data_IF_197116074707
#
_entry.id   IF_197116074707
#
_cell.length_a   1.000
_cell.length_b   1.000
_cell.length_c   1.000
_cell.angle_alpha   90.00
_cell.angle_beta   90.00
_cell.angle_gamma   90.00
#
_symmetry.space_group_name_H-M   'P 1'
#
loop_
_entity.id
_entity.type
_entity.pdbx_description
1 polymer ?
#
# COMPACT_ATOMS: atom_id res chain seq x y z
N UNK A 1 -4.20 54.23 -22.06
CA UNK A 1 -5.20 54.51 -22.93
C UNK A 1 -6.11 53.39 -23.28
N UNK A 2 -7.56 53.45 -22.73
CA UNK A 2 -8.54 52.95 -22.30
C UNK A 2 -8.77 51.99 -23.50
N UNK A 3 -10.05 51.66 -23.56
CA UNK A 3 -11.27 50.69 -23.85
C UNK A 3 -11.51 49.73 -23.22
N UNK A 4 -12.84 49.41 -22.35
CA UNK A 4 -13.38 48.69 -22.32
C UNK A 4 -14.66 48.48 -23.23
N UNK A 5 -15.13 47.14 -23.50
CA UNK A 5 -16.57 47.80 -23.62
C UNK A 5 -17.64 46.10 -23.61
N UNK A 6 -18.54 46.35 -22.73
CA UNK A 6 -19.68 46.30 -22.02
C UNK A 6 -20.79 45.47 -23.20
N UNK A 7 -21.39 44.62 -22.28
CA UNK A 7 -22.87 44.07 -22.76
C UNK A 7 -22.91 43.17 -24.26
N UNK A 8 -23.51 42.08 -24.12
CA UNK A 8 -25.36 41.87 -23.10
C UNK A 8 -25.79 40.49 -22.94
N UNK A 9 -26.88 40.83 -22.20
CA UNK A 9 -27.56 39.83 -21.29
C UNK A 9 -29.02 39.73 -22.99
N UNK A 10 -29.07 38.28 -23.22
CA UNK A 10 -30.29 38.21 -23.46
C UNK A 10 -31.51 36.66 -22.69
N UNK A 11 -32.66 37.29 -22.11
CA UNK A 11 -33.32 35.86 -21.55
C UNK A 11 -34.11 35.64 -22.49
N UNK A 12 -34.40 34.66 -22.72
CA UNK A 12 -35.42 33.79 -23.57
C UNK A 12 -36.86 32.88 -22.68
N UNK A 13 -37.41 33.11 -22.12
CA UNK A 13 -38.36 32.38 -21.48
C UNK A 13 -39.22 31.15 -22.82
N UNK A 14 -39.31 30.27 -22.69
CA UNK A 14 -39.93 30.10 -23.61
C UNK A 14 -41.05 28.37 -22.69
N UNK A 15 -42.03 28.67 -21.61
CA UNK A 15 -43.04 27.85 -21.17
C UNK A 15 -43.59 27.15 -22.00
N UNK A 16 -43.39 26.10 -22.16
CA UNK A 16 -44.91 24.93 -22.19
C UNK A 16 -44.39 23.14 -22.00
N UNK A 17 -45.78 23.39 -21.13
CA UNK A 17 -46.44 22.54 -20.49
C UNK A 17 -46.41 21.46 -21.34
N UNK A 18 -46.87 20.13 -21.09
CA UNK A 18 -47.05 18.96 -21.56
C UNK A 18 -46.95 18.02 -20.13
N UNK A 19 -48.56 17.81 -19.94
CA UNK A 19 -48.61 16.65 -19.15
C UNK A 19 -48.49 15.46 -19.97
N UNK A 20 -47.99 14.44 -19.12
CA UNK A 20 -48.41 13.32 -19.51
C UNK A 20 -48.12 12.21 -18.84
N UNK A 21 -48.97 11.31 -18.14
CA UNK A 21 -49.08 10.09 -17.54
C UNK A 21 -47.89 9.33 -16.45
N UNK A 22 -48.45 9.49 -15.37
CA UNK A 22 -47.55 9.01 -13.87
C UNK A 22 -47.99 7.63 -14.31
N UNK A 23 -46.98 6.39 -15.24
CA UNK A 23 -46.80 5.38 -14.44
C UNK A 23 -45.51 5.05 -13.25
N UNK A 24 -46.23 4.66 -12.38
CA UNK A 24 -44.98 4.10 -11.44
C UNK A 24 -44.72 2.69 -11.18
N UNK A 25 -43.41 2.14 -11.91
CA UNK A 25 -42.73 1.12 -11.66
C UNK A 25 -41.58 1.32 -10.38
N UNK A 26 -42.24 1.05 -9.43
CA UNK A 26 -41.46 0.90 -8.33
C UNK A 26 -40.04 -0.13 -8.77
N UNK A 27 -38.92 0.99 -9.53
CA UNK A 27 -37.18 0.39 -9.17
C UNK A 27 -36.92 0.79 -8.15
N UNK A 28 -36.12 -0.47 -7.43
CA UNK A 28 -35.36 -0.44 -5.85
C UNK A 28 -34.22 0.61 -6.54
N UNK A 29 -34.12 1.64 -6.12
CA UNK A 29 -33.17 2.65 -6.12
C UNK A 29 -32.10 1.72 -5.28
N UNK A 30 -31.22 1.39 -6.19
CA UNK A 30 -29.56 0.74 -5.74
C UNK A 30 -29.03 1.64 -5.03
N UNK A 31 -28.92 1.97 -3.49
CA UNK A 31 -28.69 2.50 -2.82
C UNK A 31 -26.81 2.29 -3.26
N UNK A 32 -26.15 2.59 -4.70
CA UNK A 32 -24.69 2.99 -4.64
C UNK A 32 -24.04 2.57 -3.47
N UNK A 33 -22.93 1.93 -3.06
CA UNK A 33 -21.91 1.92 -1.94
C UNK A 33 -21.06 3.69 -2.15
N UNK A 34 -20.77 4.88 -1.46
CA UNK A 34 -20.47 5.44 -2.08
C UNK A 34 -18.89 5.06 -3.05
N UNK A 35 -18.57 5.74 -4.00
CA UNK A 35 -17.42 5.62 -4.47
C UNK A 35 -16.26 5.64 -3.38
N UNK A 36 -15.49 4.07 -3.17
CA UNK A 36 -14.57 4.21 -2.50
C UNK A 36 -13.72 5.10 -3.20
N UNK A 37 -12.52 6.17 -2.25
CA UNK A 37 -11.68 7.39 -3.03
C UNK A 37 -10.58 5.91 -3.46
N UNK A 38 -10.22 6.33 -4.47
CA UNK A 38 -9.18 5.58 -5.25
C UNK A 38 -7.94 6.20 -4.17
N UNK A 39 -7.64 5.20 -3.06
CA UNK A 39 -6.84 5.08 -2.45
C UNK A 39 -5.10 5.35 -3.10
N UNK A 40 -4.53 6.20 -2.87
CA UNK A 40 -3.81 6.59 -3.77
C UNK A 40 -2.20 4.93 -3.54
N UNK A 41 -2.42 3.93 -4.77
CA UNK A 41 -1.63 3.31 -4.55
C UNK A 41 -0.19 3.58 -5.49
N UNK A 42 0.63 2.81 -4.60
CA UNK A 42 1.86 3.42 -5.50
C UNK A 42 2.82 2.34 -5.83
N UNK A 43 3.65 2.37 -6.73
CA UNK A 43 4.76 1.11 -6.89
C UNK A 43 5.93 1.38 -5.84
N UNK A 44 6.38 0.26 -5.54
CA UNK A 44 8.03 0.87 -4.75
C UNK A 44 8.55 1.64 -5.37
N UNK A 45 8.78 1.75 -6.59
CA UNK A 45 9.68 2.63 -7.57
C UNK A 45 9.50 4.27 -6.95
N UNK A 46 8.49 3.91 -6.65
CA UNK A 46 8.03 5.12 -6.09
C UNK A 46 7.86 6.33 -4.88
N UNK A 47 8.52 5.72 -3.92
CA UNK A 47 9.42 5.60 -2.91
C UNK A 47 10.74 6.51 -2.60
N UNK A 48 10.95 7.30 -1.94
CA UNK A 48 12.43 7.66 -1.79
C UNK A 48 13.25 6.67 -2.35
N UNK A 49 14.20 6.88 -3.16
CA UNK A 49 15.00 6.19 -3.53
C UNK A 49 16.17 5.74 -2.36
N UNK A 50 16.63 6.79 -1.41
CA UNK A 50 17.20 6.08 -0.86
C UNK A 50 16.24 5.06 0.18
N UNK A 51 15.53 4.88 0.33
CA UNK A 51 14.89 4.14 0.90
C UNK A 51 14.48 2.57 0.30
N UNK A 52 14.06 2.53 -0.78
CA UNK A 52 13.91 1.88 -1.67
C UNK A 52 15.25 1.13 -2.00
N UNK A 53 16.47 1.95 -2.09
CA UNK A 53 17.48 1.04 -1.54
C UNK A 53 17.69 0.40 -0.38
N UNK A 54 17.52 1.27 0.81
CA UNK A 54 17.72 0.51 2.22
C UNK A 54 17.14 -0.76 1.79
N UNK A 55 15.98 -1.05 1.62
CA UNK A 55 14.68 -2.03 1.60
C UNK A 55 15.52 -2.99 0.68
N UNK A 56 16.30 -2.99 -0.64
CA UNK A 56 16.06 -3.63 -1.66
C UNK A 56 17.49 -3.99 -1.85
N UNK A 57 18.62 -3.32 -1.61
CA UNK A 57 20.05 -3.32 -1.60
C UNK A 57 20.60 -5.12 -1.61
N UNK A 58 19.84 -6.11 -0.82
CA UNK A 58 20.53 -6.71 -0.12
C UNK A 58 21.29 -6.71 0.81
N UNK A 59 21.72 -8.00 1.27
CA UNK A 59 22.25 -7.85 2.77
C UNK A 59 23.33 -9.53 2.22
N UNK A 60 24.31 -9.32 3.36
CA UNK A 60 25.28 -10.28 3.33
C UNK A 60 24.77 -11.98 3.29
N UNK A 61 23.15 -11.96 4.44
CA UNK A 61 22.60 -13.07 4.27
C UNK A 61 21.84 -13.20 3.13
N UNK A 62 21.76 -12.26 2.60
CA UNK A 62 20.68 -12.42 0.98
C UNK A 62 21.65 -13.17 0.31
N UNK A 63 23.00 -12.93 0.48
CA UNK A 63 23.95 -13.75 -0.80
C UNK A 63 23.75 -15.55 -0.23
N UNK A 64 23.33 -15.62 0.31
CA UNK A 64 22.66 -17.14 0.54
C UNK A 64 22.13 -17.76 0.49
N UNK A 65 21.05 -17.12 -0.51
CA UNK A 65 19.42 -17.63 -0.68
C UNK A 65 19.39 -17.03 -2.60
N UNK A 66 18.68 -17.90 -2.63
CA UNK A 66 18.02 -17.06 -4.45
C UNK A 66 16.65 -17.03 -4.04
N UNK A 67 16.14 -16.48 -5.25
CA UNK A 67 14.22 -16.22 -5.35
C UNK A 67 13.91 -17.20 -5.48
N UNK A 68 12.78 -17.89 -5.14
CA UNK A 68 12.01 -19.09 -5.10
C UNK A 68 10.79 -19.31 -5.79
N UNK A 69 9.69 -19.29 -5.96
CA UNK A 69 8.39 -19.18 -6.18
C UNK A 69 7.93 -17.71 -5.94
N UNK A 70 7.06 -16.94 -6.70
CA UNK A 70 6.58 -15.99 -6.11
C UNK A 70 5.19 -16.14 -5.42
N UNK A 71 5.40 -15.32 -4.49
CA UNK A 71 3.86 -15.49 -3.58
C UNK A 71 2.61 -13.90 -4.16
N UNK A 72 3.39 -13.40 -4.85
CA UNK A 72 2.94 -12.25 -5.17
C UNK A 72 2.92 -10.75 -4.56
N UNK A 73 2.13 -9.90 -4.96
CA UNK A 73 2.51 -8.65 -4.27
C UNK A 73 1.76 -8.42 -2.86
N UNK A 74 2.57 -7.68 -2.35
CA UNK A 74 2.31 -7.69 -0.70
C UNK A 74 2.43 -6.07 0.08
N UNK A 75 1.36 -6.09 0.56
CA UNK A 75 1.36 -4.40 0.71
C UNK A 75 2.31 -4.41 2.01
N UNK A 76 3.32 -2.85 1.95
CA UNK A 76 4.70 -2.74 2.61
C UNK A 76 4.10 -1.72 3.83
N UNK A 77 4.49 -1.82 4.83
CA UNK A 77 4.37 -0.97 5.70
C UNK A 77 5.82 -0.88 6.71
N UNK A 78 5.52 -0.33 7.89
CA UNK A 78 6.81 -0.13 8.28
C UNK A 78 6.54 0.53 9.99
N UNK A 79 7.16 -0.25 10.49
CA UNK A 79 7.49 0.08 11.98
C UNK A 79 8.91 0.59 12.35
N UNK A 80 8.97 1.00 13.90
CA UNK A 80 10.28 0.71 14.51
C UNK A 80 9.90 1.40 16.42
N UNK A 81 11.16 0.43 16.64
CA UNK A 81 10.79 0.90 18.22
C UNK A 81 11.95 -0.29 18.70
N UNK A 82 12.06 -0.01 20.36
CA UNK A 82 13.08 -1.22 20.40
C UNK A 82 12.46 -2.53 21.47
N UNK A 83 12.98 -2.99 21.11
CA UNK A 83 12.20 -4.74 21.01
C UNK A 83 12.80 -6.05 21.24
N UNK A 84 11.64 -6.78 21.62
CA UNK A 84 12.14 -8.20 21.28
C UNK A 84 10.56 -8.15 20.44
N UNK A 85 10.64 -9.00 19.01
CA UNK A 85 9.90 -9.72 18.29
C UNK A 85 9.48 -10.68 19.34
N UNK A 86 7.92 -11.26 18.47
CA UNK A 86 7.25 -12.28 19.29
C UNK A 86 8.01 -13.78 19.12
N UNK A 87 8.57 -13.58 18.08
CA UNK A 87 9.95 -15.22 18.15
C UNK A 87 10.66 -15.13 19.28
N UNK A 88 10.74 -13.75 20.16
CA UNK A 88 11.82 -14.00 21.08
C UNK A 88 13.14 -13.05 20.21
N UNK A 89 13.22 -12.81 19.11
CA UNK A 89 14.46 -12.65 18.63
C UNK A 89 14.60 -11.10 18.86
N UNK A 90 15.99 -10.46 18.84
CA UNK A 90 15.54 -8.44 18.76
C UNK A 90 15.66 -8.16 17.93
N UNK A 91 14.58 -7.13 17.64
CA UNK A 91 14.34 -6.25 16.19
C UNK A 91 15.78 -6.09 15.73
N UNK A 92 15.81 -6.21 14.45
CA UNK A 92 17.03 -5.86 13.52
C UNK A 92 16.87 -5.38 11.78
N UNK A 93 17.04 -4.06 11.67
CA UNK A 93 16.82 -3.32 10.14
C UNK A 93 17.18 -4.01 9.39
N UNK A 94 16.58 -4.54 7.56
CA UNK A 94 17.06 -5.23 6.98
C UNK A 94 17.07 -6.87 7.15
N UNK A 95 15.93 -7.31 7.94
CA UNK A 95 16.12 -8.46 8.38
C UNK A 95 14.62 -8.92 9.09
N UNK A 96 14.16 -8.09 10.14
CA UNK A 96 13.19 -8.21 11.22
C UNK A 96 11.73 -7.54 10.14
N UNK A 97 11.02 -8.88 10.02
CA UNK A 97 9.44 -8.29 9.05
C UNK A 97 8.30 -8.70 10.09
N UNK A 98 7.39 -8.05 10.92
CA UNK A 98 5.97 -9.12 11.03
C UNK A 98 5.05 -9.26 9.73
N UNK A 99 4.42 -10.56 10.26
CA UNK A 99 3.48 -10.98 9.05
C UNK A 99 2.23 -11.39 9.65
N UNK A 100 1.22 -11.98 8.43
CA UNK A 100 0.27 -12.83 9.27
C UNK A 100 0.46 -14.15 9.19
N UNK A 101 0.79 -14.85 10.26
CA UNK A 101 1.47 -16.27 10.19
C UNK A 101 0.34 -17.20 9.41
N UNK A 102 -0.64 -16.88 9.26
CA UNK A 102 -1.70 -17.81 8.59
C UNK A 102 -1.27 -17.95 6.68
N UNK A 103 -0.34 -16.65 6.34
CA UNK A 103 -0.01 -16.42 5.24
C UNK A 103 1.88 -16.88 5.23
N UNK A 104 2.67 -16.25 6.36
CA UNK A 104 3.33 -16.52 6.41
C UNK A 104 4.34 -17.21 7.78
N UNK A 105 4.43 -18.35 8.21
CA UNK A 105 4.80 -18.47 9.37
C UNK A 105 6.09 -17.96 10.15
N UNK A 106 6.28 -17.83 11.29
CA UNK A 106 7.69 -17.51 11.28
C UNK A 106 9.04 -18.52 11.05
N UNK A 107 9.87 -17.88 11.14
CA UNK A 107 10.84 -18.14 10.78
C UNK A 107 11.24 -18.35 8.40
N UNK A 108 9.82 -18.17 8.10
CA UNK A 108 9.67 -18.15 6.79
C UNK A 108 10.72 -17.13 6.47
N UNK A 109 11.51 -17.08 5.13
CA UNK A 109 11.98 -16.10 4.28
C UNK A 109 11.84 -15.88 3.36
N UNK A 110 11.40 -14.57 3.16
CA UNK A 110 11.51 -14.01 1.73
C UNK A 110 12.46 -12.42 1.27
N UNK A 111 12.21 -12.64 -0.05
CA UNK A 111 13.01 -11.44 -0.24
C UNK A 111 11.58 -10.47 -0.72
N UNK A 112 11.93 -9.33 -0.22
CA UNK A 112 11.44 -8.06 -0.88
C UNK A 112 13.00 -6.99 -1.49
N UNK A 113 12.78 -6.95 -2.61
CA UNK A 113 13.30 -6.21 -3.15
C UNK A 113 14.52 -7.68 -3.52
N UNK A 114 15.89 -7.08 -3.44
CA UNK A 114 17.28 -8.02 -3.16
C UNK A 114 17.54 -8.33 -1.77
N UNK A 115 16.34 -7.90 -1.03
CA UNK A 115 16.86 -8.25 0.40
C UNK A 115 16.17 -9.58 1.28
N UNK A 116 16.81 -10.46 2.01
CA UNK A 116 16.29 -11.13 2.61
C UNK A 116 16.16 -10.97 4.00
N UNK A 117 14.45 -11.13 3.88
CA UNK A 117 13.66 -10.84 5.34
C UNK A 117 13.30 -12.08 6.15
N UNK A 118 12.97 -11.67 7.35
CA UNK A 118 12.60 -13.29 8.67
C UNK A 118 11.17 -12.43 9.09
N UNK A 119 10.59 -13.61 8.73
CA UNK A 119 9.17 -13.08 9.77
C UNK A 119 9.40 -13.65 11.19
N UNK A 120 9.86 -12.72 12.03
CA UNK A 120 10.25 -13.03 13.73
C UNK A 120 9.04 -12.63 14.27
N UNK A 121 7.94 -11.25 13.89
CA UNK A 121 7.13 -10.86 14.82
C UNK A 121 5.73 -10.74 13.95
N UNK A 122 5.23 -9.96 14.97
CA UNK A 122 3.25 -9.93 14.39
C UNK A 122 3.05 -8.88 14.61
N UNK A 123 2.14 -8.26 14.03
CA UNK A 123 1.09 -6.91 14.10
C UNK A 123 -0.21 -7.47 14.19
N UNK A 124 -0.85 -6.57 15.38
CA UNK A 124 -2.57 -6.75 15.38
C UNK A 124 -3.15 -6.15 13.90
N UNK A 125 -2.65 -5.41 13.07
CA UNK A 125 -3.27 -4.87 11.88
C UNK A 125 -2.12 -5.38 10.61
N UNK A 126 -1.53 -6.44 10.55
CA UNK A 126 -0.90 -6.99 9.60
C UNK A 126 -1.59 -8.29 9.32
N UNK A 127 -2.10 -8.24 8.53
CA UNK A 127 -3.08 -9.57 7.94
C UNK A 127 -3.16 -9.34 6.39
N UNK A 128 -3.61 -10.79 6.13
CA UNK A 128 -3.18 -11.36 4.36
C UNK A 128 -1.95 -11.11 4.07
N UNK A 129 -1.78 -10.77 2.90
CA UNK A 129 -0.58 -10.53 2.18
C UNK A 129 -0.39 -8.71 2.00
N UNK A 130 0.13 -8.58 3.41
CA UNK A 130 0.86 -7.21 4.09
C UNK A 130 2.01 -8.37 4.85
N UNK A 131 3.23 -6.99 5.22
CA UNK A 131 4.46 -7.26 6.04
C UNK A 131 4.71 -5.58 6.34
N UNK A 132 5.09 -5.79 7.74
CA UNK A 132 5.74 -4.63 8.21
C UNK A 132 7.41 -4.76 8.51
N UNK A 133 7.78 -3.70 7.92
CA UNK A 133 9.31 -4.15 7.94
C UNK A 133 9.73 -3.17 9.04
N UNK A 134 10.54 -3.59 9.80
CA UNK A 134 11.32 -3.06 10.78
C UNK A 134 12.43 -1.95 10.16
N UNK A 135 12.58 -0.60 10.95
CA UNK A 135 13.28 0.34 10.44
C UNK A 135 13.89 0.60 12.11
N UNK A 136 15.16 1.32 11.78
CA UNK A 136 15.88 1.68 13.31
C UNK A 136 15.71 3.32 13.56
N UNK A 137 14.63 3.95 12.89
CA UNK A 137 14.24 5.34 13.25
C UNK A 137 12.33 5.29 12.71
N UNK A 138 11.60 5.92 13.64
CA UNK A 138 10.29 6.01 13.08
C UNK A 138 10.14 7.12 12.20
N UNK A 139 10.97 7.85 11.46
CA UNK A 139 10.94 8.71 10.23
C UNK A 139 11.19 8.10 8.89
N UNK A 140 11.90 6.65 8.76
CA UNK A 140 12.29 5.71 8.18
C UNK A 140 11.11 5.09 7.81
N UNK A 141 10.43 4.42 8.69
CA UNK A 141 8.90 3.65 8.89
C UNK A 141 7.52 4.37 8.09
N UNK A 142 7.99 5.44 8.32
CA UNK A 142 6.87 6.63 7.81
C UNK A 142 6.49 6.91 6.32
N UNK A 143 8.59 7.69 6.05
CA UNK A 143 8.71 7.11 4.89
C UNK A 143 8.09 6.61 3.77
N UNK A 144 7.93 5.03 3.80
CA UNK A 144 8.15 4.11 3.39
C UNK A 144 6.15 4.41 2.66
N UNK A 145 5.54 4.90 3.04
CA UNK A 145 3.69 5.06 2.98
C UNK A 145 3.57 6.46 3.47
N UNK A 146 4.64 7.13 3.21
CA UNK A 146 4.09 8.60 3.44
C UNK A 146 3.20 9.18 1.83
N UNK A 147 3.26 8.51 1.23
CA UNK A 147 2.95 9.31 -0.61
C UNK A 147 1.85 8.09 -0.88
N UNK A 148 1.52 6.85 0.21
CA UNK A 148 0.57 6.17 -0.08
C UNK A 148 0.69 4.57 0.51
N UNK A 149 0.08 3.74 -0.45
CA UNK A 149 0.03 2.39 -0.02
C UNK A 149 1.02 1.73 -1.11
N UNK A 150 2.42 1.35 -0.56
CA UNK A 150 2.88 0.83 -1.03
C UNK A 150 3.00 -1.08 -1.63
N UNK A 151 3.11 -1.25 -2.51
CA UNK A 151 3.08 -2.78 -3.00
C UNK A 151 4.51 -3.25 -3.56
N UNK A 152 4.76 -4.78 -3.45
CA UNK A 152 6.08 -5.21 -4.07
C UNK A 152 5.68 -6.71 -4.68
N UNK A 153 6.43 -7.02 -5.37
CA UNK A 153 6.33 -8.60 -5.43
C UNK A 153 7.04 -9.65 -4.49
N UNK A 154 6.86 -10.12 -4.19
CA UNK A 154 7.71 -11.07 -2.57
C UNK A 154 7.68 -12.61 -3.45
N UNK A 155 8.90 -12.96 -2.71
CA UNK A 155 9.33 -14.14 -3.55
C UNK A 155 9.86 -15.16 -1.91
N UNK A 156 9.64 -16.19 -2.14
CA UNK A 156 10.31 -17.41 -1.48
C UNK A 156 11.91 -17.54 -1.37
N UNK A 157 12.52 -17.07 -0.32
CA UNK A 157 14.22 -17.24 -0.05
C UNK A 157 14.11 -18.89 0.02
N UNK A 158 14.95 -19.27 -1.23
CA UNK A 158 15.72 -20.64 -0.93
C UNK A 158 16.95 -20.62 -0.74
N UNK A 159 17.54 -21.38 0.22
CA UNK A 159 19.03 -21.45 0.41
C UNK A 159 19.77 -22.00 -1.27
N UNK A 160 20.83 -21.50 -1.39
CA UNK A 160 21.60 -22.13 -2.06
C UNK A 160 22.25 -23.56 -1.94
#
# INVERSE_FOLDING_TARGET
MLKQIKKGIVFSLSSLMLLSSFSIVGRAEEVGAPPVAKEDVIEFTDIPEGLANEISQGTAESANYTKGASLGKFQLVGYSGDGMTYSGAKTQAKHTIAADLTVLPLGTKIFIGDTVYTVEDIGSGVKGKMVDIYFDTMAEARALTQKGRVYEEVFVAVPK
#
